data_IF_268108980513
#
_entry.id   IF_268108980513
#
_cell.length_a   1.000
_cell.length_b   1.000
_cell.length_c   1.000
_cell.angle_alpha   90.00
_cell.angle_beta   90.00
_cell.angle_gamma   90.00
#
_symmetry.space_group_name_H-M   'P 1'
#
loop_
_entity.id
_entity.type
_entity.pdbx_description
1 polymer ?
#
# COMPACT_ATOMS: atom_id res chain seq x y z
N UNK A 1 -55.36 -28.54 55.59
CA UNK A 1 -55.19 -28.66 57.11
C UNK A 1 -53.83 -28.60 56.84
N UNK A 2 -52.99 -27.89 57.51
CA UNK A 2 -53.69 -26.17 58.25
C UNK A 2 -52.22 -25.52 58.72
N UNK A 3 -52.83 -24.10 57.80
CA UNK A 3 -52.45 -22.84 58.53
C UNK A 3 -51.32 -22.67 59.09
N UNK A 4 -50.93 -21.49 59.18
CA UNK A 4 -50.96 -20.22 59.05
C UNK A 4 -49.85 -19.18 59.21
N UNK A 5 -49.50 -18.28 58.33
CA UNK A 5 -49.79 -16.47 58.80
C UNK A 5 -48.82 -16.46 60.00
N UNK A 6 -48.15 -15.27 59.91
CA UNK A 6 -48.18 -13.70 59.79
C UNK A 6 -47.03 -12.84 60.02
N UNK A 7 -46.67 -11.97 58.91
CA UNK A 7 -46.23 -10.11 59.64
C UNK A 7 -46.08 -9.97 60.69
N UNK A 8 -44.97 -9.19 60.85
CA UNK A 8 -44.76 -7.66 61.56
C UNK A 8 -43.80 -6.50 60.53
N UNK A 9 -44.17 -5.18 60.38
CA UNK A 9 -43.40 -4.42 59.06
C UNK A 9 -42.37 -4.00 60.70
N UNK A 10 -41.51 -3.17 60.29
CA UNK A 10 -40.46 -2.26 61.20
C UNK A 10 -39.44 -1.02 60.66
N UNK A 11 -40.04 -0.16 60.22
CA UNK A 11 -39.50 1.12 60.03
C UNK A 11 -38.03 1.65 60.21
N UNK A 12 -37.44 2.38 59.42
CA UNK A 12 -36.45 3.52 59.69
C UNK A 12 -36.10 4.08 61.17
N UNK A 13 -35.10 4.39 61.44
CA UNK A 13 -35.03 5.33 61.78
C UNK A 13 -34.19 6.50 61.14
N UNK A 14 -33.97 7.66 60.80
CA UNK A 14 -33.11 8.82 60.16
C UNK A 14 -32.13 9.19 61.76
N UNK A 15 -31.20 9.89 60.81
CA UNK A 15 -30.83 11.36 61.47
C UNK A 15 -29.25 11.24 62.05
N UNK A 16 -28.06 12.10 61.58
CA UNK A 16 -27.81 12.95 61.53
C UNK A 16 -26.55 13.72 61.91
N UNK A 17 -25.62 13.66 61.15
CA UNK A 17 -24.68 15.08 61.19
C UNK A 17 -23.32 15.30 59.85
N UNK A 18 -23.75 16.19 59.76
CA UNK A 18 -22.87 17.06 59.89
C UNK A 18 -22.10 17.62 59.99
N UNK A 19 -20.53 18.26 59.62
CA UNK A 19 -20.51 18.94 58.47
C UNK A 19 -19.08 19.15 58.25
N UNK A 20 -18.23 19.61 57.05
CA UNK A 20 -18.29 20.95 56.94
C UNK A 20 -17.33 20.63 55.42
N UNK A 21 -17.01 21.65 54.59
CA UNK A 21 -16.30 21.91 53.69
C UNK A 21 -15.60 22.72 54.55
N UNK A 22 -14.10 23.22 53.59
CA UNK A 22 -14.05 24.09 53.03
C UNK A 22 -13.71 25.00 51.40
N UNK A 23 -14.80 25.53 51.04
CA UNK A 23 -13.90 26.81 50.20
C UNK A 23 -12.88 27.69 50.90
N UNK A 24 -11.63 26.94 49.44
CA UNK A 24 -10.88 28.72 49.34
C UNK A 24 -10.45 28.60 48.22
N UNK A 25 -10.22 30.01 47.22
CA UNK A 25 -9.49 30.37 46.86
C UNK A 25 -8.42 30.12 45.68
N UNK A 26 -9.43 30.25 44.44
CA UNK A 26 -8.72 31.16 42.82
C UNK A 26 -7.21 32.15 43.78
N UNK A 27 -6.65 31.36 42.54
CA UNK A 27 -5.40 31.58 41.88
C UNK A 27 -4.91 31.66 40.71
N UNK A 28 -5.06 32.26 39.47
CA UNK A 28 -5.03 32.36 38.22
C UNK A 28 -3.34 32.57 38.13
N UNK A 29 -2.61 31.65 37.29
CA UNK A 29 -1.48 32.14 37.12
C UNK A 29 -1.47 33.57 36.16
N UNK A 30 -1.15 34.59 36.19
CA UNK A 30 -1.24 35.76 36.05
C UNK A 30 -0.11 35.38 34.79
N UNK A 31 0.01 35.40 33.54
CA UNK A 31 1.15 35.95 32.11
C UNK A 31 2.06 36.27 32.94
N UNK A 32 3.69 36.07 32.53
CA UNK A 32 4.79 36.60 32.89
C UNK A 32 5.76 35.82 31.58
N UNK A 33 7.22 36.78 30.99
CA UNK A 33 7.06 36.65 29.25
C UNK A 33 7.02 36.18 28.46
N UNK A 34 6.52 35.87 27.08
CA UNK A 34 6.95 34.89 26.47
C UNK A 34 8.76 35.48 25.81
N UNK A 35 9.18 34.53 25.22
CA UNK A 35 10.32 34.67 24.37
C UNK A 35 9.99 35.83 23.19
N UNK A 36 10.89 36.82 22.89
CA UNK A 36 10.53 37.61 21.89
C UNK A 36 10.66 37.24 20.61
N UNK A 37 9.72 37.29 19.58
CA UNK A 37 9.10 36.94 18.28
C UNK A 37 10.81 37.58 17.25
N UNK A 38 11.44 36.30 16.90
CA UNK A 38 12.50 36.75 16.03
C UNK A 38 11.58 37.02 14.34
N UNK A 39 12.00 37.87 14.54
CA UNK A 39 10.95 38.70 13.01
C UNK A 39 11.79 38.45 11.46
N UNK A 40 11.05 37.64 10.88
CA UNK A 40 11.31 37.75 9.67
C UNK A 40 10.29 37.33 8.98
N UNK A 41 9.67 38.43 8.22
CA UNK A 41 8.22 38.17 7.62
C UNK A 41 9.08 37.91 5.89
N UNK A 42 8.22 36.96 5.06
CA UNK A 42 8.75 36.94 3.79
C UNK A 42 7.26 36.05 3.68
N UNK A 43 6.46 37.04 2.50
CA UNK A 43 5.35 36.88 1.98
C UNK A 43 5.94 36.01 1.04
N UNK A 44 4.98 35.33 0.06
CA UNK A 44 4.07 35.31 -1.43
C UNK A 44 5.19 34.12 -2.12
N UNK A 45 4.18 32.94 -2.58
CA UNK A 45 4.17 32.66 -3.98
C UNK A 45 5.11 32.42 -4.98
N UNK A 46 5.42 31.01 -5.17
CA UNK A 46 5.92 30.08 -6.41
C UNK A 46 6.02 28.84 -6.51
N UNK A 47 5.33 28.11 -7.49
CA UNK A 47 5.48 26.87 -8.07
C UNK A 47 6.91 26.57 -7.63
N UNK A 48 7.03 25.80 -6.72
CA UNK A 48 8.52 24.60 -7.80
C UNK A 48 7.74 23.78 -8.74
N UNK A 49 7.93 24.48 -9.81
CA UNK A 49 8.93 23.23 -11.28
C UNK A 49 10.14 22.58 -10.54
N UNK A 50 9.95 20.86 -10.54
CA UNK A 50 11.13 19.96 -10.35
C UNK A 50 12.19 20.71 -10.89
N UNK A 51 13.07 20.95 -10.79
CA UNK A 51 14.38 20.92 -11.12
C UNK A 51 14.69 19.47 -11.15
N UNK A 52 14.95 19.05 -12.31
CA UNK A 52 15.37 17.85 -12.74
C UNK A 52 16.86 18.67 -12.86
N UNK A 53 17.94 18.36 -12.01
CA UNK A 53 19.54 18.50 -12.32
C UNK A 53 20.16 17.16 -12.93
N UNK A 54 20.01 16.89 -13.58
CA UNK A 54 21.34 16.08 -14.24
C UNK A 54 22.88 16.34 -13.94
N UNK A 55 23.48 15.66 -12.77
CA UNK A 55 24.82 15.53 -12.36
C UNK A 55 25.29 15.06 -14.00
N UNK A 56 25.98 16.55 -14.29
CA UNK A 56 27.20 16.30 -15.13
C UNK A 56 27.91 17.84 -16.15
N UNK A 57 27.93 18.25 -14.77
CA UNK A 57 29.04 19.44 -14.91
C UNK A 57 29.69 19.93 -13.69
N UNK A 58 30.61 19.01 -13.18
CA UNK A 58 31.53 19.40 -12.28
C UNK A 58 32.81 19.41 -13.25
N UNK A 59 32.74 20.58 -14.26
CA UNK A 59 34.44 21.34 -14.57
C UNK A 59 34.50 22.78 -15.19
N UNK A 60 33.42 23.34 -15.25
CA UNK A 60 33.77 24.92 -15.75
C UNK A 60 33.14 25.59 -14.26
N UNK A 61 34.26 25.79 -13.23
CA UNK A 61 34.48 26.70 -12.63
C UNK A 61 36.11 27.34 -11.36
N UNK A 62 36.67 27.23 -12.71
CA UNK A 62 38.00 27.69 -12.53
C UNK A 62 39.16 28.37 -13.58
N UNK A 63 37.98 29.99 -13.94
CA UNK A 63 38.76 30.75 -14.16
C UNK A 63 37.76 32.08 -14.70
N UNK A 64 37.43 33.11 -14.76
CA UNK A 64 37.13 34.25 -15.27
C UNK A 64 36.62 34.90 -13.93
N UNK A 65 38.25 35.63 -13.61
CA UNK A 65 37.51 37.05 -13.04
C UNK A 65 37.65 38.13 -13.86
N UNK A 66 37.84 39.21 -13.69
CA UNK A 66 38.04 40.77 -14.37
C UNK A 66 37.50 41.44 -15.52
N UNK A 67 36.30 42.08 -15.54
CA UNK A 67 36.13 43.34 -16.01
C UNK A 67 36.26 43.61 -17.62
N UNK A 68 34.68 44.39 -17.41
CA UNK A 68 34.21 45.67 -18.49
C UNK A 68 32.97 45.44 -19.12
N UNK A 69 32.16 46.71 -18.58
CA UNK A 69 30.76 46.96 -18.78
C UNK A 69 30.28 47.35 -19.97
N UNK A 70 28.93 47.32 -20.52
CA UNK A 70 27.96 47.46 -21.25
C UNK A 70 27.93 47.18 -22.18
N UNK A 71 26.98 46.68 -23.23
CA UNK A 71 25.47 46.86 -22.97
C UNK A 71 24.76 45.58 -23.25
N UNK A 72 23.39 45.40 -22.34
CA UNK A 72 22.85 44.10 -22.27
C UNK A 72 22.17 44.05 -23.34
N UNK A 73 21.63 42.14 -23.94
CA UNK A 73 20.92 41.77 -24.89
C UNK A 73 21.99 41.62 -26.22
N UNK A 74 22.98 40.23 -26.53
CA UNK A 74 22.17 38.99 -27.05
C UNK A 74 22.83 37.87 -26.09
N UNK A 75 23.12 37.75 -25.25
CA UNK A 75 23.74 36.96 -24.39
C UNK A 75 23.00 35.85 -23.82
N UNK A 76 21.82 35.81 -23.17
CA UNK A 76 20.89 35.45 -22.90
C UNK A 76 20.59 34.57 -23.78
N UNK A 77 20.38 34.86 -25.43
CA UNK A 77 19.59 34.46 -26.34
C UNK A 77 20.78 33.18 -26.83
N UNK A 78 21.54 33.43 -26.99
CA UNK A 78 22.23 32.15 -26.91
C UNK A 78 22.79 31.13 -25.90
N UNK A 79 22.60 31.81 -24.60
CA UNK A 79 23.17 30.78 -23.37
C UNK A 79 21.47 29.32 -23.77
N UNK A 80 20.16 30.19 -23.89
CA UNK A 80 19.01 29.46 -24.11
C UNK A 80 18.78 28.64 -25.51
N UNK A 81 19.74 28.76 -26.39
CA UNK A 81 19.86 27.98 -27.93
C UNK A 81 21.12 26.60 -27.87
N UNK A 82 21.91 27.20 -26.57
CA UNK A 82 22.91 26.17 -26.44
C UNK A 82 22.47 25.53 -25.68
N UNK A 83 21.57 25.49 -24.47
CA UNK A 83 20.82 24.71 -23.40
C UNK A 83 19.66 23.34 -24.27
N UNK A 84 18.73 24.17 -24.97
CA UNK A 84 17.84 23.27 -26.21
C UNK A 84 19.02 22.52 -27.23
N UNK A 85 19.93 23.03 -27.63
CA UNK A 85 20.93 21.69 -28.47
C UNK A 85 21.40 20.60 -27.55
N UNK A 86 21.53 20.78 -26.47
CA UNK A 86 22.38 20.03 -25.34
C UNK A 86 20.96 18.89 -24.53
N UNK A 87 19.98 19.52 -24.22
CA UNK A 87 18.61 18.69 -24.41
C UNK A 87 18.12 18.00 -25.06
N UNK A 88 18.42 18.67 -26.70
CA UNK A 88 17.65 17.82 -27.57
C UNK A 88 19.10 16.41 -27.76
N UNK A 89 20.48 16.62 -27.55
CA UNK A 89 20.61 15.48 -27.86
C UNK A 89 21.08 14.78 -26.32
N UNK A 90 20.66 15.01 -25.35
CA UNK A 90 20.60 14.10 -24.30
C UNK A 90 19.12 13.34 -24.56
N UNK A 91 17.90 13.76 -24.53
CA UNK A 91 16.57 13.32 -25.30
C UNK A 91 16.67 12.39 -26.32
N UNK A 92 17.61 12.51 -27.11
CA UNK A 92 17.88 11.60 -28.51
C UNK A 92 18.22 10.26 -28.02
N UNK A 93 19.41 10.52 -27.00
CA UNK A 93 20.24 9.27 -26.72
C UNK A 93 19.33 8.95 -25.89
N UNK A 94 18.95 9.32 -24.70
CA UNK A 94 17.69 8.61 -23.90
C UNK A 94 16.92 7.68 -24.96
N UNK A 95 16.25 8.41 -25.73
CA UNK A 95 14.93 7.41 -26.50
C UNK A 95 15.67 6.32 -27.10
N UNK A 96 16.53 6.83 -27.90
CA UNK A 96 17.64 5.41 -28.82
C UNK A 96 17.93 4.90 -28.03
N UNK A 97 18.30 4.55 -26.88
CA UNK A 97 18.91 3.49 -25.67
C UNK A 97 17.77 3.18 -25.19
N UNK A 98 16.59 3.68 -25.06
CA UNK A 98 15.08 2.82 -24.64
C UNK A 98 14.51 2.37 -25.78
N UNK A 99 14.69 2.60 -26.75
CA UNK A 99 13.76 1.87 -27.80
C UNK A 99 15.01 0.58 -28.55
N UNK A 100 15.96 0.46 -28.33
CA UNK A 100 17.36 -0.42 -28.47
C UNK A 100 16.57 -1.63 -27.49
N UNK A 101 16.48 -1.20 -26.40
CA UNK A 101 16.41 -1.92 -24.97
C UNK A 101 15.04 -2.37 -25.54
N UNK A 102 13.90 -1.78 -26.07
CA UNK A 102 12.49 -2.58 -26.00
C UNK A 102 12.68 -3.46 -27.28
N UNK A 103 13.52 -2.87 -28.21
CA UNK A 103 13.64 -3.47 -29.41
C UNK A 103 13.84 -5.42 -29.20
N UNK A 104 15.00 -5.29 -28.11
CA UNK A 104 15.80 -6.38 -27.61
C UNK A 104 14.35 -7.33 -27.21
N UNK A 105 13.73 -6.46 -25.97
CA UNK A 105 12.79 -7.17 -24.67
C UNK A 105 11.79 -7.32 -26.36
N UNK A 106 11.06 -7.01 -27.29
CA UNK A 106 10.35 -7.61 -28.35
C UNK A 106 10.42 -8.55 -29.17
N UNK A 107 11.40 -8.67 -29.61
CA UNK A 107 11.98 -9.76 -30.37
C UNK A 107 11.69 -11.05 -30.12
N UNK A 108 11.00 -11.93 -31.25
CA UNK A 108 10.16 -13.29 -31.11
C UNK A 108 11.78 -14.66 -30.79
N UNK A 109 12.98 -14.15 -30.81
CA UNK A 109 13.81 -15.44 -30.77
C UNK A 109 14.36 -15.53 -29.42
N UNK A 110 13.82 -15.26 -28.74
CA UNK A 110 14.33 -15.80 -27.37
C UNK A 110 13.46 -17.22 -26.54
N UNK A 111 13.56 -18.56 -26.72
CA UNK A 111 13.15 -19.28 -25.74
C UNK A 111 12.87 -19.14 -24.22
N UNK A 112 11.42 -18.67 -24.31
CA UNK A 112 10.73 -18.41 -22.42
C UNK A 112 11.02 -19.68 -21.18
N UNK A 113 12.28 -19.76 -21.16
CA UNK A 113 12.51 -20.28 -19.66
C UNK A 113 13.88 -20.32 -18.96
N UNK A 114 14.90 -19.80 -19.41
CA UNK A 114 16.16 -19.36 -18.76
C UNK A 114 17.06 -18.47 -19.23
N UNK A 115 17.17 -17.87 -20.36
CA UNK A 115 17.69 -16.31 -20.24
C UNK A 115 16.85 -15.00 -20.27
N UNK A 116 15.37 -15.25 -20.56
CA UNK A 116 14.78 -13.84 -19.57
C UNK A 116 15.10 -13.10 -18.64
N UNK A 117 15.64 -14.01 -17.54
CA UNK A 117 16.16 -13.45 -16.46
C UNK A 117 17.79 -12.67 -16.59
N UNK A 118 18.13 -12.49 -17.65
CA UNK A 118 19.55 -11.95 -17.76
C UNK A 118 18.98 -10.93 -18.73
N UNK A 119 18.24 -10.77 -19.43
CA UNK A 119 17.83 -9.46 -20.04
C UNK A 119 16.85 -8.14 -19.17
N UNK A 120 16.51 -9.34 -18.09
CA UNK A 120 15.72 -8.08 -17.16
C UNK A 120 17.01 -7.74 -16.15
N UNK A 121 17.97 -8.61 -15.75
CA UNK A 121 18.88 -7.89 -15.11
C UNK A 121 19.37 -6.93 -15.45
N UNK A 122 19.78 -6.38 -17.09
CA UNK A 122 20.56 -5.37 -17.99
C UNK A 122 19.06 -4.42 -18.00
N UNK A 123 18.00 -4.51 -17.34
CA UNK A 123 17.27 -3.29 -17.51
C UNK A 123 16.77 -2.71 -16.30
N UNK A 124 17.91 -3.13 -15.04
CA UNK A 124 17.79 -2.68 -13.68
C UNK A 124 19.04 -1.73 -13.21
N UNK A 125 19.93 -1.71 -14.45
CA UNK A 125 21.17 -0.45 -14.18
C UNK A 125 20.84 0.70 -13.58
N UNK A 126 19.78 1.17 -13.70
CA UNK A 126 19.38 2.68 -13.41
C UNK A 126 19.32 2.55 -11.86
N UNK A 127 19.96 3.58 -11.38
CA UNK A 127 19.86 3.71 -9.83
C UNK A 127 19.37 5.13 -9.65
N UNK A 128 18.53 6.10 -10.23
CA UNK A 128 18.18 6.88 -10.14
C UNK A 128 16.79 7.11 -10.80
N UNK A 129 16.24 7.96 -9.24
CA UNK A 129 14.50 7.59 -8.99
C UNK A 129 13.95 8.71 -10.34
N UNK A 130 14.50 9.49 -10.85
CA UNK A 130 14.04 10.87 -11.94
C UNK A 130 13.86 9.85 -13.12
N UNK A 131 15.19 8.82 -13.23
CA UNK A 131 15.44 8.13 -14.40
C UNK A 131 14.10 7.40 -14.73
N UNK A 132 14.05 6.45 -13.47
CA UNK A 132 12.23 5.58 -13.76
C UNK A 132 11.45 6.44 -14.11
N UNK A 133 11.44 7.67 -13.88
CA UNK A 133 10.31 8.47 -13.84
C UNK A 133 10.07 8.96 -15.29
N UNK A 134 11.15 9.14 -16.17
CA UNK A 134 11.58 9.47 -17.28
C UNK A 134 11.00 8.08 -18.08
N UNK A 135 11.35 7.01 -17.88
CA UNK A 135 11.14 5.76 -18.31
C UNK A 135 9.76 5.58 -18.56
N UNK A 136 9.19 5.52 -18.01
CA UNK A 136 7.35 5.28 -17.33
C UNK A 136 6.80 5.99 -18.39
N UNK A 137 7.07 8.09 -18.86
CA UNK A 137 6.59 8.73 -19.42
C UNK A 137 6.70 7.98 -21.15
N UNK A 138 8.24 7.88 -21.41
CA UNK A 138 8.99 7.29 -22.46
C UNK A 138 7.84 5.77 -22.93
N UNK A 139 7.65 4.94 -22.07
CA UNK A 139 6.47 3.93 -22.11
C UNK A 139 5.02 4.43 -23.24
N UNK A 140 4.80 5.59 -22.22
CA UNK A 140 3.22 5.87 -22.37
C UNK A 140 3.30 6.93 -24.23
N UNK A 141 3.94 7.06 -24.59
CA UNK A 141 4.40 8.18 -25.71
C UNK A 141 4.99 6.69 -26.15
N UNK A 142 5.82 6.13 -26.21
CA UNK A 142 6.00 4.68 -27.20
C UNK A 142 4.22 4.07 -27.55
N UNK A 143 3.82 3.90 -26.33
CA UNK A 143 2.05 3.69 -26.73
C UNK A 143 1.49 4.24 -27.65
N UNK A 144 1.27 5.60 -27.01
CA UNK A 144 0.95 6.81 -28.14
C UNK A 144 1.15 6.28 -29.61
N UNK A 145 2.17 6.66 -29.65
CA UNK A 145 2.95 6.45 -31.35
C UNK A 145 2.25 5.21 -31.76
N UNK A 146 2.52 4.18 -31.57
CA UNK A 146 2.40 2.42 -31.65
C UNK A 146 1.13 2.61 -32.27
N UNK A 147 0.14 3.42 -31.48
CA UNK A 147 -1.37 3.14 -31.82
C UNK A 147 -1.96 4.18 -32.69
N UNK A 148 -1.04 5.74 -33.14
CA UNK A 148 -0.88 6.23 -34.06
C UNK A 148 -0.55 5.71 -35.20
N UNK A 149 0.54 4.71 -35.29
CA UNK A 149 0.72 4.28 -36.45
C UNK A 149 -0.01 3.00 -36.81
N UNK A 150 -1.10 2.68 -35.87
CA UNK A 150 -2.18 1.20 -36.32
C UNK A 150 -1.66 0.26 -35.96
N UNK A 151 -0.67 -0.01 -34.98
CA UNK A 151 0.06 -1.29 -34.48
C UNK A 151 -0.44 -1.24 -32.90
N UNK A 152 -1.94 -1.50 -33.15
CA UNK A 152 -2.20 -1.89 -31.85
C UNK A 152 -1.67 -3.10 -31.09
N UNK A 153 -1.59 -4.22 -32.00
CA UNK A 153 -0.81 -5.42 -31.51
C UNK A 153 -0.07 -5.26 -30.92
N UNK A 154 1.29 -4.23 -31.36
CA UNK A 154 2.69 -3.91 -30.72
C UNK A 154 2.40 -3.66 -29.58
N UNK A 155 1.32 -2.48 -29.43
CA UNK A 155 1.38 -1.37 -28.21
C UNK A 155 0.87 -2.29 -27.12
N UNK A 156 -0.30 -3.57 -26.99
CA UNK A 156 -0.50 -4.27 -26.31
C UNK A 156 0.76 -5.44 -26.34
N UNK A 157 1.50 -5.83 -26.84
CA UNK A 157 2.14 -7.10 -26.41
C UNK A 157 3.81 -5.92 -25.50
N UNK A 158 3.76 -4.53 -26.12
CA UNK A 158 4.50 -4.28 -25.29
C UNK A 158 4.12 -3.69 -23.65
N UNK A 159 3.02 -3.11 -23.74
CA UNK A 159 1.80 -3.39 -22.43
C UNK A 159 2.13 -4.86 -21.59
N UNK A 160 1.90 -5.47 -22.90
CA UNK A 160 1.75 -7.30 -21.39
C UNK A 160 3.13 -7.78 -21.23
N UNK A 161 4.46 -7.19 -22.23
CA UNK A 161 5.51 -7.27 -21.45
C UNK A 161 6.07 -6.31 -20.27
N UNK A 162 5.59 -5.23 -19.86
CA UNK A 162 5.33 -4.31 -18.91
C UNK A 162 5.10 -4.88 -17.57
N UNK A 163 3.97 -5.93 -17.95
CA UNK A 163 2.92 -6.67 -16.94
C UNK A 163 3.58 -7.57 -15.85
N UNK A 164 4.33 -8.53 -17.58
CA UNK A 164 4.62 -9.44 -17.05
C UNK A 164 6.09 -9.18 -15.62
N UNK A 165 7.22 -8.25 -16.48
CA UNK A 165 8.21 -7.65 -15.47
C UNK A 165 7.65 -7.11 -14.10
N UNK A 166 6.80 -6.42 -14.28
CA UNK A 166 6.01 -5.79 -13.43
C UNK A 166 5.83 -7.10 -12.29
N UNK A 167 4.91 -7.90 -12.64
CA UNK A 167 4.66 -9.03 -11.84
C UNK A 167 5.91 -9.97 -11.30
N UNK A 168 7.18 -9.84 -11.94
CA UNK A 168 7.85 -11.09 -11.74
C UNK A 168 8.91 -10.38 -10.75
N UNK A 169 8.96 -8.99 -10.77
CA UNK A 169 10.07 -8.03 -9.94
C UNK A 169 8.55 -8.69 -8.27
N UNK A 170 7.41 -8.13 -8.28
CA UNK A 170 6.37 -8.39 -7.59
C UNK A 170 6.96 -9.32 -6.48
N UNK A 171 6.46 -10.83 -7.25
CA UNK A 171 7.05 -11.98 -6.43
C UNK A 171 8.31 -12.48 -6.12
N UNK A 172 9.51 -11.39 -7.13
CA UNK A 172 10.56 -11.69 -6.28
C UNK A 172 11.17 -10.94 -4.72
N UNK A 173 10.42 -10.26 -4.71
CA UNK A 173 10.11 -8.95 -3.66
C UNK A 173 9.25 -9.88 -2.48
N UNK A 174 8.01 -10.53 -2.57
CA UNK A 174 7.23 -11.19 -2.03
C UNK A 174 7.97 -12.53 -1.21
N UNK A 175 8.78 -13.51 -2.23
CA UNK A 175 9.67 -14.11 -1.86
C UNK A 175 10.66 -13.79 -0.90
N UNK A 176 11.47 -13.03 -1.43
CA UNK A 176 12.33 -12.26 -0.43
C UNK A 176 12.00 -11.62 1.19
N UNK A 177 10.89 -11.14 1.21
CA UNK A 177 10.23 -10.57 2.52
C UNK A 177 9.52 -11.57 3.02
N UNK A 178 9.29 -12.55 2.50
CA UNK A 178 8.56 -14.24 3.35
C UNK A 178 8.90 -15.43 3.34
N UNK A 179 10.27 -15.57 2.56
CA UNK A 179 10.71 -17.31 2.30
C UNK A 179 11.32 -17.63 3.96
N UNK A 180 11.42 -16.42 4.66
CA UNK A 180 12.46 -16.92 5.98
C UNK A 180 11.65 -15.89 7.25
N UNK A 181 11.27 -16.60 7.83
CA UNK A 181 10.72 -15.83 9.74
C UNK A 181 11.55 -15.75 10.22
N UNK A 182 11.99 -14.72 11.43
CA UNK A 182 13.06 -14.61 12.26
C UNK A 182 12.43 -15.86 13.46
N UNK A 183 13.34 -16.41 13.74
CA UNK A 183 13.19 -17.16 14.90
C UNK A 183 13.92 -16.74 16.03
N UNK A 184 12.57 -16.58 17.10
CA UNK A 184 12.66 -15.56 18.17
C UNK A 184 14.22 -14.69 18.40
N UNK A 185 14.64 -14.28 19.08
CA UNK A 185 16.04 -13.07 19.48
C UNK A 185 17.10 -13.55 19.09
N UNK A 186 17.22 -14.99 18.31
CA UNK A 186 18.09 -14.85 17.46
C UNK A 186 17.99 -14.36 15.77
N UNK A 187 19.43 -14.45 15.58
CA UNK A 187 19.23 -13.51 14.20
C UNK A 187 19.30 -14.82 13.24
N UNK A 188 18.91 -16.38 13.57
CA UNK A 188 18.64 -17.20 12.75
C UNK A 188 17.87 -16.97 11.78
N UNK A 189 17.20 -17.30 10.49
CA UNK A 189 15.83 -17.16 9.69
C UNK A 189 15.61 -18.66 9.49
N UNK A 190 14.42 -18.94 9.72
CA UNK A 190 14.18 -20.17 9.29
C UNK A 190 13.10 -19.97 8.29
N UNK A 191 12.97 -21.51 7.11
CA UNK A 191 12.39 -21.19 5.74
C UNK A 191 10.72 -21.46 6.54
N UNK A 192 9.70 -20.30 6.22
CA UNK A 192 8.44 -20.00 6.07
C UNK A 192 7.54 -21.36 6.11
N UNK A 193 8.32 -22.13 5.04
CA UNK A 193 7.58 -23.19 4.20
C UNK A 193 8.07 -24.69 4.94
N UNK A 194 9.20 -25.06 5.46
CA UNK A 194 9.62 -25.86 6.86
C UNK A 194 8.76 -25.67 7.91
N UNK A 195 8.63 -23.98 8.68
CA UNK A 195 7.94 -24.18 9.72
C UNK A 195 6.53 -23.69 10.07
N UNK A 196 5.68 -23.60 8.56
CA UNK A 196 4.06 -23.99 8.59
C UNK A 196 3.40 -24.90 8.91
N UNK A 197 2.47 -24.62 9.89
CA UNK A 197 1.07 -25.60 9.86
C UNK A 197 0.00 -24.88 9.47
N UNK A 198 -0.43 -26.06 8.74
CA UNK A 198 -1.64 -25.62 8.04
C UNK A 198 -2.83 -25.56 8.89
N UNK A 199 -3.66 -24.01 8.72
CA UNK A 199 -4.54 -23.68 9.75
C UNK A 199 -5.85 -24.04 9.29
N UNK A 200 -6.81 -24.35 10.85
CA UNK A 200 -7.97 -25.00 10.17
C UNK A 200 -8.79 -23.42 10.18
N UNK A 201 -9.42 -23.09 8.99
CA UNK A 201 -10.31 -21.50 8.92
C UNK A 201 -11.31 -22.44 8.67
N UNK A 202 -11.86 -21.62 9.02
CA UNK A 202 -13.69 -21.97 8.84
C UNK A 202 -14.63 -20.91 8.63
N UNK A 203 -15.79 -20.79 7.54
CA UNK A 203 -16.36 -20.11 7.20
C UNK A 203 -17.11 -18.97 8.01
N UNK A 204 -16.72 -17.99 8.15
CA UNK A 204 -17.74 -17.03 8.99
C UNK A 204 -18.63 -17.14 8.91
N UNK A 205 -19.77 -16.84 10.08
CA UNK A 205 -21.44 -17.15 10.12
C UNK A 205 -21.85 -15.28 9.94
N UNK A 206 -22.67 -15.15 9.00
CA UNK A 206 -23.04 -13.79 9.71
C UNK A 206 -23.39 -13.72 10.87
N UNK A 207 -23.11 -12.30 11.42
CA UNK A 207 -23.81 -12.51 13.03
C UNK A 207 -23.15 -12.71 14.15
N UNK A 208 -21.66 -13.35 13.93
CA UNK A 208 -21.19 -13.94 14.95
C UNK A 208 -19.89 -12.54 15.22
N UNK A 209 -20.09 -11.38 15.40
CA UNK A 209 -19.42 -10.54 16.43
C UNK A 209 -20.59 -10.16 17.52
N UNK A 210 -20.50 -10.86 18.78
CA UNK A 210 -20.48 -10.92 19.67
C UNK A 210 -19.94 -9.98 20.13
N UNK A 211 -19.96 -8.89 20.92
CA UNK A 211 -19.06 -8.12 21.86
C UNK A 211 -18.42 -8.87 23.23
N UNK A 212 -18.26 -10.24 23.29
CA UNK A 212 -17.85 -11.18 24.23
C UNK A 212 -16.28 -11.15 24.14
N UNK A 213 -15.82 -11.10 25.64
CA UNK A 213 -14.60 -11.64 25.92
C UNK A 213 -13.80 -12.41 24.84
N UNK A 214 -12.80 -12.48 24.29
CA UNK A 214 -11.89 -13.52 23.43
C UNK A 214 -12.05 -14.80 23.81
N UNK A 215 -11.75 -15.34 25.02
CA UNK A 215 -12.24 -16.53 25.41
C UNK A 215 -13.24 -16.88 25.41
N UNK A 216 -14.78 -16.55 25.50
CA UNK A 216 -15.90 -17.12 25.18
C UNK A 216 -16.17 -17.35 23.90
N UNK A 217 -15.73 -16.13 23.07
CA UNK A 217 -15.71 -17.15 21.83
C UNK A 217 -15.32 -18.02 20.97
N UNK A 218 -14.27 -18.23 21.75
CA UNK A 218 -13.33 -19.68 21.81
C UNK A 218 -14.51 -20.77 22.02
N UNK A 219 -14.53 -20.52 23.16
CA UNK A 219 -15.73 -21.58 23.78
C UNK A 219 -17.32 -21.83 23.07
N UNK A 220 -17.71 -21.09 22.06
CA UNK A 220 -18.83 -21.00 21.95
C UNK A 220 -18.37 -21.43 20.80
N UNK A 221 -17.66 -21.27 20.04
CA UNK A 221 -16.81 -22.18 18.69
C UNK A 221 -16.73 -23.50 19.07
N UNK A 222 -15.98 -23.87 20.08
CA UNK A 222 -15.69 -25.09 20.65
C UNK A 222 -16.85 -26.08 21.18
N UNK A 223 -18.09 -25.60 21.76
CA UNK A 223 -19.21 -25.81 22.17
C UNK A 223 -20.18 -25.92 20.91
N UNK A 224 -20.25 -25.70 19.81
CA UNK A 224 -21.55 -26.12 18.38
C UNK A 224 -20.83 -26.82 17.40
N UNK A 225 -20.63 -28.06 17.87
CA UNK A 225 -20.47 -29.16 17.13
C UNK A 225 -21.35 -29.96 16.50
N UNK A 226 -22.56 -29.48 16.70
CA UNK A 226 -24.04 -29.90 15.97
C UNK A 226 -24.31 -29.90 13.98
N UNK A 227 -23.70 -28.95 13.54
CA UNK A 227 -23.66 -28.87 12.41
C UNK A 227 -22.11 -29.55 11.40
N UNK A 228 -22.00 -29.61 10.32
CA UNK A 228 -20.86 -29.65 9.28
C UNK A 228 -20.01 -28.24 9.20
N UNK A 229 -19.22 -27.61 9.67
CA UNK A 229 -18.54 -26.59 9.24
C UNK A 229 -17.78 -26.66 8.45
N UNK A 230 -18.16 -25.29 7.23
CA UNK A 230 -16.98 -25.95 6.06
C UNK A 230 -16.06 -25.55 6.44
N UNK A 231 -14.97 -25.80 6.30
CA UNK A 231 -13.78 -25.85 6.13
C UNK A 231 -13.38 -25.27 4.64
N UNK A 232 -12.52 -23.95 5.21
CA UNK A 232 -11.57 -23.62 4.06
C UNK A 232 -10.04 -23.90 3.84
N UNK A 233 -9.31 -23.92 2.73
CA UNK A 233 -8.27 -24.01 2.81
C UNK A 233 -7.40 -22.79 2.31
N UNK A 234 -6.61 -22.64 2.23
CA UNK A 234 -5.66 -21.17 2.37
C UNK A 234 -5.97 -20.56 0.72
N UNK A 235 -5.49 -21.92 0.01
CA UNK A 235 -5.39 -21.53 -1.17
C UNK A 235 -6.75 -21.19 -1.87
N UNK A 236 -7.93 -21.40 -1.10
CA UNK A 236 -9.37 -21.70 -1.53
C UNK A 236 -10.28 -20.01 -1.60
N UNK A 237 -9.52 -19.22 -0.37
CA UNK A 237 -9.92 -18.03 0.07
C UNK A 237 -10.83 -17.02 -0.72
N UNK A 238 -10.35 -16.90 -1.75
CA UNK A 238 -11.36 -16.33 -3.20
C UNK A 238 -11.83 -17.04 -3.88
N UNK A 239 -12.29 -18.37 -3.81
CA UNK A 239 -12.32 -19.21 -4.37
C UNK A 239 -14.46 -19.06 -5.00
N UNK A 240 -14.62 -19.30 -5.86
CA UNK A 240 -16.32 -19.14 -5.87
C UNK A 240 -17.12 -20.38 -4.83
N UNK A 241 -17.53 -19.86 -4.00
CA UNK A 241 -18.43 -20.28 -2.80
C UNK A 241 -19.45 -21.16 -3.93
N UNK A 242 -19.91 -22.65 -3.33
CA UNK A 242 -21.07 -23.23 -3.68
C UNK A 242 -22.58 -22.38 -3.84
N UNK A 243 -22.72 -21.95 -4.89
CA UNK A 243 -24.14 -21.28 -5.06
C UNK A 243 -24.07 -19.49 -5.27
N UNK A 244 -22.99 -19.15 -5.73
CA UNK A 244 -22.79 -17.66 -6.17
C UNK A 244 -22.46 -17.53 -7.83
N UNK A 245 -23.01 -16.48 -7.97
CA UNK A 245 -22.71 -16.55 -9.32
C UNK A 245 -21.19 -15.25 -9.44
N UNK A 246 -20.92 -14.58 -8.40
CA UNK A 246 -19.67 -13.72 -8.71
C UNK A 246 -18.69 -14.34 -6.76
N UNK A 247 -17.20 -14.54 -7.41
CA UNK A 247 -16.81 -14.60 -5.80
C UNK A 247 -16.68 -13.08 -5.23
N UNK A 248 -16.51 -13.93 -3.66
CA UNK A 248 -15.93 -12.09 -2.76
C UNK A 248 -15.31 -11.39 -3.13
N UNK A 249 -15.61 -10.26 -3.30
CA UNK A 249 -14.42 -9.06 -3.33
C UNK A 249 -13.75 -8.67 -2.38
N UNK A 250 -14.30 -8.84 -1.11
CA UNK A 250 -13.94 -8.73 0.48
C UNK A 250 -14.07 -10.03 1.57
N UNK A 251 -13.00 -10.28 1.52
CA UNK A 251 -12.79 -11.39 2.92
C UNK A 251 -12.51 -11.08 4.07
N UNK A 252 -12.88 -11.50 5.63
CA UNK A 252 -12.31 -10.67 6.59
C UNK A 252 -12.09 -12.12 7.54
N UNK A 253 -10.59 -12.24 7.72
CA UNK A 253 -10.53 -13.37 8.55
C UNK A 253 -10.34 -12.93 10.43
N UNK A 254 -11.19 -13.19 11.08
CA UNK A 254 -11.37 -12.60 12.27
C UNK A 254 -10.63 -13.98 13.06
N UNK A 255 -9.73 -13.46 14.09
CA UNK A 255 -9.07 -14.71 15.72
C UNK A 255 -8.68 -13.74 16.09
N UNK A 256 -8.45 -14.50 17.27
CA UNK A 256 -7.37 -14.37 18.63
C UNK A 256 -6.05 -14.11 18.44
N UNK A 257 -5.38 -13.14 19.28
CA UNK A 257 -3.81 -12.61 18.92
C UNK A 257 -3.37 -14.31 19.27
N UNK A 258 -2.05 -14.23 18.53
CA UNK A 258 -1.42 -14.84 18.45
C UNK A 258 -1.61 -16.76 17.39
N UNK A 259 -2.90 -16.52 17.36
CA UNK A 259 -3.60 -17.71 16.15
C UNK A 259 -2.75 -17.99 15.09
N UNK A 260 -2.13 -17.33 14.27
CA UNK A 260 -1.27 -17.33 12.97
C UNK A 260 -2.33 -16.86 12.07
N UNK A 261 -2.98 -15.60 12.46
CA UNK A 261 -3.59 -14.87 10.83
C UNK A 261 -2.38 -13.72 10.38
N UNK A 262 -1.20 -13.14 10.39
CA UNK A 262 -0.33 -13.13 9.86
C UNK A 262 0.61 -13.47 9.11
N UNK A 263 0.60 -15.43 9.90
CA UNK A 263 1.64 -16.43 9.07
C UNK A 263 1.02 -16.97 8.07
N UNK A 264 -0.46 -16.75 8.24
CA UNK A 264 -1.48 -17.28 7.12
C UNK A 264 -1.16 -16.82 5.81
N UNK A 265 -1.28 -15.24 5.87
CA UNK A 265 -1.27 -13.83 5.08
C UNK A 265 0.48 -13.99 4.29
N UNK A 266 1.04 -14.46 5.03
CA UNK A 266 2.51 -14.45 4.78
C UNK A 266 2.81 -15.90 3.95
N UNK A 267 2.11 -16.78 4.33
CA UNK A 267 2.33 -18.06 3.74
C UNK A 267 1.21 -18.25 2.64
N UNK A 268 0.34 -17.53 2.49
CA UNK A 268 -0.29 -17.32 1.19
C UNK A 268 -0.03 -16.87 0.14
N UNK A 269 1.18 -15.23 0.57
CA UNK A 269 1.99 -14.16 -0.77
C UNK A 269 3.54 -15.10 -0.95
N UNK A 270 4.02 -16.19 -0.03
CA UNK A 270 4.75 -16.59 -0.32
C UNK A 270 4.51 -18.14 -1.22
N UNK A 271 3.86 -18.74 -1.08
CA UNK A 271 2.87 -19.85 -2.19
C UNK A 271 2.51 -19.08 -3.62
N UNK A 272 2.13 -18.08 -3.51
CA UNK A 272 1.96 -16.90 -4.81
C UNK A 272 2.89 -17.05 -5.63
N UNK A 273 4.15 -16.29 -4.86
CA UNK A 273 5.23 -15.89 -5.16
C UNK A 273 5.89 -16.93 -5.91
N UNK A 274 6.19 -17.86 -5.10
CA UNK A 274 6.96 -19.63 -5.60
C UNK A 274 5.93 -19.96 -6.84
N UNK A 275 5.07 -19.42 -7.18
CA UNK A 275 4.31 -20.59 -8.49
C UNK A 275 3.14 -21.84 -7.80
N UNK A 276 3.55 -21.68 -7.02
CA UNK A 276 2.63 -22.86 -5.87
C UNK A 276 1.15 -22.84 -6.10
N UNK A 277 0.25 -21.92 -5.71
CA UNK A 277 -1.13 -21.77 -5.71
C UNK A 277 -1.54 -20.06 -6.21
N UNK A 278 -2.46 -19.82 -6.63
CA UNK A 278 -3.12 -18.64 -6.72
C UNK A 278 -2.84 -18.16 -7.90
N UNK A 279 -2.35 -18.94 -8.80
CA UNK A 279 -1.88 -17.82 -10.28
C UNK A 279 -2.91 -17.68 -11.47
N UNK A 280 -3.66 -17.58 -11.05
CA UNK A 280 -4.91 -16.72 -11.32
C UNK A 280 -5.26 -15.51 -10.98
N UNK A 281 -4.32 -14.93 -9.72
CA UNK A 281 -4.54 -13.33 -9.67
C UNK A 281 -3.17 -12.97 -10.54
N UNK A 282 -3.03 -12.26 -11.22
CA UNK A 282 -1.94 -11.14 -11.87
C UNK A 282 -1.41 -10.30 -11.02
N UNK A 283 -1.93 -10.01 -9.71
CA UNK A 283 -0.72 -9.25 -8.49
C UNK A 283 -1.37 -8.80 -7.91
N UNK A 284 -0.51 -9.43 -6.50
CA UNK A 284 -0.73 -8.93 -4.95
C UNK A 284 -0.03 -8.27 -4.08
N UNK A 285 -0.54 -7.66 -3.35
CA UNK A 285 0.00 -6.54 -2.43
C UNK A 285 -0.92 -6.67 -0.91
N UNK A 286 0.00 -7.40 -0.43
CA UNK A 286 0.35 -7.36 1.31
C UNK A 286 0.43 -6.33 1.69
N UNK A 287 -0.20 -4.99 2.68
CA UNK A 287 0.17 -4.01 3.53
C UNK A 287 0.07 -4.48 4.82
N UNK A 288 0.56 -4.48 5.74
CA UNK A 288 0.22 -4.39 7.47
C UNK A 288 -0.03 -2.57 7.52
N UNK A 289 -1.52 -2.58 8.53
CA UNK A 289 -1.97 -1.42 9.15
C UNK A 289 -0.84 -0.87 9.79
N UNK A 290 0.17 -1.16 10.31
CA UNK A 290 1.46 -0.78 10.83
C UNK A 290 2.18 0.23 10.18
N UNK A 291 2.55 -0.62 8.87
CA UNK A 291 3.38 0.09 7.65
C UNK A 291 2.19 1.31 7.61
N UNK A 292 0.71 1.02 7.36
CA UNK A 292 -0.09 2.04 6.15
C UNK A 292 -0.08 3.39 7.28
N UNK A 293 0.06 3.39 8.76
CA UNK A 293 -0.27 4.05 9.98
C UNK A 293 1.02 5.16 10.17
N UNK A 294 2.32 4.72 8.97
CA UNK A 294 3.19 5.45 9.29
C UNK A 294 3.24 6.73 8.03
N UNK A 295 2.06 6.75 7.27
CA UNK A 295 1.87 7.18 6.13
C UNK A 295 0.62 8.33 6.29
N UNK A 296 0.37 8.30 7.91
CA UNK A 296 -0.71 9.43 7.77
C UNK A 296 -0.99 10.65 7.41
N UNK A 297 0.13 11.14 7.41
CA UNK A 297 0.51 12.68 6.60
C UNK A 297 0.45 13.10 5.37
N UNK A 298 0.70 11.93 4.47
CA UNK A 298 1.41 12.21 3.85
C UNK A 298 0.00 12.18 2.25
N UNK A 299 -0.12 12.53 1.07
CA UNK A 299 -0.91 11.86 0.52
C UNK A 299 -0.28 11.32 -0.70
N UNK A 300 -1.49 10.54 -1.22
CA UNK A 300 -0.92 9.44 -2.43
C UNK A 300 -1.79 8.56 -3.21
N UNK A 301 -1.49 8.81 -4.38
CA UNK A 301 -2.65 8.04 -5.15
C UNK A 301 -2.18 6.16 -4.78
N UNK A 302 -3.40 5.54 -5.50
CA UNK A 302 -3.38 4.08 -5.32
C UNK A 302 -1.81 3.62 -5.68
N UNK A 303 -1.43 4.33 -7.21
CA UNK A 303 -0.21 3.65 -7.92
C UNK A 303 0.82 4.26 -7.07
N UNK A 304 0.73 5.75 -6.65
CA UNK A 304 1.57 5.97 -5.62
C UNK A 304 2.16 5.34 -4.16
N UNK A 305 1.01 4.94 -3.61
CA UNK A 305 1.27 3.89 -2.61
C UNK A 305 1.20 2.79 -2.55
N UNK A 306 1.31 1.75 -3.44
CA UNK A 306 1.75 0.31 -4.49
C UNK A 306 3.40 0.36 -4.78
N UNK A 307 3.53 1.59 -5.38
CA UNK A 307 5.22 1.90 -5.28
C UNK A 307 6.24 1.84 -4.25
N UNK A 308 5.52 3.41 -3.33
CA UNK A 308 6.22 3.41 -2.19
C UNK A 308 6.47 2.10 -1.47
N UNK A 309 5.55 0.57 -1.40
CA UNK A 309 5.87 -0.33 -1.04
C UNK A 309 6.98 -1.36 -1.43
N UNK A 310 6.52 -1.16 -2.75
CA UNK A 310 7.31 -2.30 -3.55
C UNK A 310 8.15 -1.90 -4.26
N UNK A 311 8.61 -0.56 -4.70
CA UNK A 311 9.64 -0.16 -5.93
C UNK A 311 10.73 -0.29 -5.12
N UNK A 312 11.22 -1.16 -4.71
CA UNK A 312 12.83 -1.72 -3.77
C UNK A 312 13.28 -1.95 -5.31
N UNK A 313 12.79 -2.33 -5.91
CA UNK A 313 13.56 -2.56 -7.45
C UNK A 313 13.08 -1.98 -8.64
N UNK A 314 13.49 -1.44 -9.29
CA UNK A 314 13.95 -0.14 -10.31
C UNK A 314 12.89 -1.26 -11.16
N UNK A 315 11.75 -0.81 -11.49
CA UNK A 315 10.55 -0.85 -12.83
C UNK A 315 10.01 -0.34 -12.36
N UNK A 316 9.61 0.84 -13.69
CA UNK A 316 8.28 1.57 -13.98
C UNK A 316 7.19 0.54 -14.72
N UNK A 317 6.09 0.28 -14.18
CA UNK A 317 4.65 -0.20 -15.24
C UNK A 317 3.47 -0.27 -14.91
N UNK A 318 3.14 -0.14 -13.15
CA UNK A 318 1.43 0.01 -13.25
C UNK A 318 1.30 1.56 -13.38
N UNK A 319 0.97 1.94 -14.19
CA UNK A 319 0.24 3.13 -14.76
C UNK A 319 -1.44 2.73 -15.15
N UNK A 320 -1.79 1.36 -15.00
CA UNK A 320 -2.97 1.05 -14.40
C UNK A 320 -2.98 -0.49 -14.07
N UNK A 321 -4.79 -0.46 -13.36
CA UNK A 321 -4.91 -1.83 -12.63
C UNK A 321 -5.92 -2.60 -13.72
N UNK A 322 -6.48 -1.64 -14.87
CA UNK A 322 -7.42 -2.28 -15.66
C UNK A 322 -6.95 -3.98 -15.82
N UNK A 323 -8.06 -4.61 -16.56
CA UNK A 323 -8.41 -5.70 -16.63
C UNK A 323 -7.32 -6.83 -15.75
N UNK A 324 -6.58 -6.49 -14.72
CA UNK A 324 -6.37 -6.99 -13.89
C UNK A 324 -6.55 -7.42 -12.10
N UNK A 325 -6.81 -9.11 -12.49
CA UNK A 325 -7.13 -9.71 -11.41
C UNK A 325 -5.80 -9.40 -10.30
N UNK A 326 -6.35 -8.17 -9.26
CA UNK A 326 -5.40 -7.73 -8.27
C UNK A 326 -6.51 -8.17 -6.84
N UNK A 327 -4.96 -8.82 -6.17
CA UNK A 327 -5.43 -8.85 -4.72
C UNK A 327 -4.82 -7.55 -3.72
N UNK A 328 -5.39 -7.44 -2.74
CA UNK A 328 -4.87 -6.69 -1.22
C UNK A 328 -5.11 -7.54 -0.26
N UNK A 329 -4.19 -7.66 0.21
CA UNK A 329 -4.31 -7.97 1.56
C UNK A 329 -4.02 -6.76 2.90
N UNK A 330 -4.43 -6.87 3.72
CA UNK A 330 -4.25 -5.68 4.83
C UNK A 330 -4.73 -6.52 6.25
N UNK A 331 -3.50 -6.50 6.59
CA UNK A 331 -3.06 -7.26 7.77
C UNK A 331 -3.04 -6.69 9.03
N UNK A 332 -3.87 -7.01 9.99
CA UNK A 332 -4.03 -6.24 11.40
C UNK A 332 -4.45 -5.18 11.35
N UNK A 333 -6.00 -5.19 11.11
CA UNK A 333 -7.10 -4.12 10.95
C UNK A 333 -7.10 -3.40 12.30
N UNK A 334 -6.92 -4.50 13.83
CA UNK A 334 -7.00 -4.21 15.01
C UNK A 334 -5.76 -3.18 15.22
N UNK A 335 -5.13 -3.02 14.65
CA UNK A 335 -3.62 -1.75 14.87
C UNK A 335 -3.63 -1.08 13.72
N UNK A 336 -4.76 -0.47 13.37
CA UNK A 336 -5.60 0.77 12.63
C UNK A 336 -5.66 2.24 12.96
N UNK A 337 -4.77 2.97 12.92
CA UNK A 337 -5.12 4.34 13.15
C UNK A 337 -5.51 5.45 12.49
N UNK A 338 -6.25 4.75 11.11
CA UNK A 338 -6.29 5.82 10.23
C UNK A 338 -7.87 5.81 10.31
N UNK A 339 -8.42 7.03 10.23
CA UNK A 339 -9.97 7.36 10.33
C UNK A 339 -10.60 6.82 9.14
N UNK A 340 -10.85 5.80 9.29
CA UNK A 340 -12.02 4.85 8.57
C UNK A 340 -13.10 5.63 7.95
N UNK A 341 -13.43 6.62 7.77
CA UNK A 341 -15.04 6.98 7.75
C UNK A 341 -15.54 6.62 6.69
N UNK A 342 -16.44 5.28 6.48
CA UNK A 342 -17.31 4.27 5.83
C UNK A 342 -18.78 5.57 5.67
N UNK A 343 -18.93 6.59 6.10
CA UNK A 343 -20.17 7.40 6.49
C UNK A 343 -19.81 8.79 5.43
N UNK A 344 -18.09 8.70 5.40
CA UNK A 344 -18.01 10.00 4.30
C UNK A 344 -18.46 10.22 2.82
N UNK A 345 -18.99 10.94 2.01
CA UNK A 345 -19.27 10.80 0.85
C UNK A 345 -18.52 10.80 -0.61
N UNK A 346 -17.07 11.34 0.10
CA UNK A 346 -16.05 11.14 -1.11
C UNK A 346 -15.79 10.27 -1.67
N UNK A 347 -16.25 10.06 -3.09
CA UNK A 347 -16.04 9.48 -3.89
C UNK A 347 -14.44 9.27 -4.82
N UNK A 348 -13.87 8.52 -4.33
CA UNK A 348 -12.72 7.90 -5.45
C UNK A 348 -12.48 6.96 -6.18
N UNK A 349 -12.58 7.07 -7.76
CA UNK A 349 -12.86 6.29 -8.78
C UNK A 349 -10.99 6.29 -9.16
N UNK A 350 -10.56 7.27 -9.44
CA UNK A 350 -8.89 7.35 -9.99
C UNK A 350 -7.83 7.06 -9.46
N UNK A 351 -7.43 6.28 -10.01
CA UNK A 351 -6.08 5.13 -9.27
C UNK A 351 -4.85 6.00 -9.06
N UNK A 352 -4.98 7.50 -9.64
CA UNK A 352 -3.70 8.29 -10.43
C UNK A 352 -4.03 9.63 -9.36
N UNK A 353 -5.43 9.76 -8.72
CA UNK A 353 -5.78 11.15 -7.86
C UNK A 353 -5.23 10.98 -6.56
N UNK A 354 -4.44 11.73 -6.30
CA UNK A 354 -4.03 11.25 -4.87
C UNK A 354 -4.55 12.49 -3.81
N UNK A 355 -4.91 10.99 -2.65
CA UNK A 355 -5.50 11.16 -1.35
C UNK A 355 -5.32 11.15 0.32
N UNK A 356 -5.79 11.15 0.95
CA UNK A 356 -4.87 10.38 2.53
C UNK A 356 -5.13 8.96 2.25
N UNK A 357 -4.63 8.12 2.95
CA UNK A 357 -4.10 6.72 3.09
C UNK A 357 -5.72 6.15 3.56
N UNK A 358 -6.40 7.15 4.33
CA UNK A 358 -7.75 6.81 5.09
C UNK A 358 -9.13 6.91 4.19
N UNK A 359 -8.85 7.89 3.59
CA UNK A 359 -9.88 8.20 2.19
C UNK A 359 -9.53 6.99 0.78
N UNK A 360 -8.63 6.81 0.60
CA UNK A 360 -7.99 6.02 -0.54
C UNK A 360 -8.34 4.24 0.10
N UNK A 361 -7.70 3.78 1.21
CA UNK A 361 -8.49 2.41 1.95
C UNK A 361 -9.75 2.24 1.96
N UNK A 362 -10.52 3.70 2.57
CA UNK A 362 -12.41 3.24 2.56
C UNK A 362 -12.68 3.06 1.36
N UNK A 363 -12.38 3.66 0.27
CA UNK A 363 -12.83 4.05 -1.41
C UNK A 363 -12.46 2.58 -2.00
N UNK A 364 -10.88 2.45 -1.28
CA UNK A 364 -11.05 0.37 -1.99
C UNK A 364 -11.99 -0.36 -1.29
N UNK A 365 -11.83 -0.19 0.40
CA UNK A 365 -12.78 -1.06 1.01
C UNK A 365 -14.10 -0.95 0.50
N UNK A 366 -14.86 -0.06 0.41
CA UNK A 366 -16.41 -0.04 -0.38
C UNK A 366 -16.40 -0.57 -1.92
N UNK A 367 -15.22 -0.26 -2.70
CA UNK A 367 -15.87 -0.92 -4.17
C UNK A 367 -15.59 0.41 -4.80
N UNK A 368 -15.54 1.62 -4.81
CA UNK A 368 -15.44 2.83 -5.18
C UNK A 368 -14.32 2.78 -6.23
N UNK A 369 -13.27 2.18 -5.35
CA UNK A 369 -11.90 2.43 -6.31
C UNK A 369 -11.48 0.91 -6.19
N UNK A 370 -11.45 0.65 -7.74
CA UNK A 370 -10.79 -0.91 -7.96
C UNK A 370 -12.07 -1.49 -7.61
N UNK A 371 -13.22 -1.79 -8.08
CA UNK A 371 -14.18 -2.54 -7.85
C UNK A 371 -13.77 -3.83 -7.83
N UNK A 372 -13.18 -4.10 -9.07
CA UNK A 372 -12.75 -5.45 -9.80
C UNK A 372 -11.56 -5.93 -8.34
N UNK A 373 -10.99 -5.52 -7.55
CA UNK A 373 -9.84 -5.94 -6.89
C UNK A 373 -10.58 -6.83 -5.78
N UNK A 374 -10.08 -7.37 -5.39
CA UNK A 374 -10.47 -8.68 -4.43
C UNK A 374 -9.81 -8.18 -2.82
N UNK A 375 -10.10 -8.40 -1.83
CA UNK A 375 -9.28 -7.65 -0.93
C UNK A 375 -9.65 -8.68 0.94
N UNK A 376 -8.65 -8.88 1.18
CA UNK A 376 -8.22 -9.77 2.11
C UNK A 376 -8.10 -9.02 3.66
N UNK A 377 -8.78 -8.50 4.92
CA UNK A 377 -8.84 -7.89 6.06
C UNK A 377 -8.41 -9.15 7.07
N UNK A 378 -7.65 -8.57 8.19
CA UNK A 378 -7.24 -9.55 9.07
C UNK A 378 -7.13 -9.15 10.16
N UNK A 379 -8.34 -9.14 11.33
CA UNK A 379 -8.75 -8.68 12.51
C UNK A 379 -8.85 -9.67 13.43
N UNK A 380 -8.47 -8.95 14.69
CA UNK A 380 -9.04 -9.19 16.01
C UNK A 380 -10.60 -9.38 16.27
N UNK A 381 -11.28 -9.98 16.96
CA UNK A 381 -12.82 -9.54 17.02
C UNK A 381 -12.81 -8.18 17.42
N UNK A 382 -12.37 -8.04 18.63
CA UNK A 382 -13.12 -6.87 19.28
C UNK A 382 -12.66 -5.66 18.14
N UNK A 383 -11.99 -5.61 16.87
CA UNK A 383 -11.72 -4.12 15.83
C UNK A 383 -12.39 -5.10 14.61
N UNK A 384 -13.34 -5.84 14.23
CA UNK A 384 -14.31 -6.30 13.18
C UNK A 384 -15.79 -5.76 13.37
N UNK A 385 -16.21 -4.81 13.69
CA UNK A 385 -17.23 -4.17 13.70
C UNK A 385 -17.02 -2.83 12.97
#
# INVERSE_FOLDING_TARGET
>A
MEQREDRVEGVCPSKTSLSEEPERNQQEPKSGPGPEPSCVSFKSDQSKDLEILFKAAERLDQQMSEVHSYPSAPQHQTHVESLFVMLEDNIVTFVKNELKMIQKVLSPDDPVSSESETVHEKMMECEDEDQLSAREAFLKVMQHFLRRMKQDKMAEHLQSRCRFSWRYTLKSTLKEKYQCVPEGVSKARSPLNEIYTELYIIEGRTGIVSGDHEVRQIETASRKQYRPETTIRHEDIFKLPPGREEPFRTVMTIGVAGIGKTVLTQKFALDWAEGKANQNVHLLFPFTFRELNMLKVKRFSLVELVRHFFSKSKMAGISSFEELQVVFIFDGLDECRLPLDFHNKEVLTDVTESTTVDVLLTNLIRGNLLPSARLWITTRPAAAN
#
